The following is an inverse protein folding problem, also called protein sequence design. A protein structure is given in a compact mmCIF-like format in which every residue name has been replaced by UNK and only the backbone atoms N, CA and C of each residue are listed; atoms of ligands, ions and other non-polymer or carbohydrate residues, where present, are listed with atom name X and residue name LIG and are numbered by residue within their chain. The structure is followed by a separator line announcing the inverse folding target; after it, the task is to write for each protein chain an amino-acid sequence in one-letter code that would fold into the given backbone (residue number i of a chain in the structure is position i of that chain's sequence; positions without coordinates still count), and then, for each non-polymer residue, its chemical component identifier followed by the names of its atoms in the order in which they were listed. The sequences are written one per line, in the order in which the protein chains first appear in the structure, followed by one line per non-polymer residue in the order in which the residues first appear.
data_IF_325642572006
#
_entry.id   IF_325642572006
#
_cell.length_a   1.000
_cell.length_b   1.000
_cell.length_c   1.000
_cell.angle_alpha   90.00
_cell.angle_beta   90.00
_cell.angle_gamma   90.00
#
_symmetry.space_group_name_H-M   'P 1'
#
loop_
_entity.id
_entity.type
_entity.pdbx_description
1 polymer ?
#
# COMPACT_ATOMS: atom_id res chain seq x y z
N UNK A 1 -19.38 40.24 -6.71
CA UNK A 1 -20.17 39.93 -7.75
C UNK A 1 -19.05 39.36 -8.99
N UNK A 2 -18.81 38.02 -8.71
CA UNK A 2 -19.72 37.46 -10.14
C UNK A 2 -18.94 37.94 -11.19
N UNK A 3 -18.79 36.80 -12.36
CA UNK A 3 -18.43 35.43 -12.45
C UNK A 3 -17.75 34.92 -13.75
N UNK A 4 -17.42 33.85 -13.60
CA UNK A 4 -17.31 32.90 -15.31
C UNK A 4 -17.40 31.67 -14.43
N UNK A 5 -18.67 31.03 -14.82
CA UNK A 5 -19.27 29.64 -15.67
C UNK A 5 -18.20 29.30 -16.87
N UNK A 6 -18.10 27.91 -16.81
CA UNK A 6 -19.65 26.42 -16.86
C UNK A 6 -18.71 25.32 -17.16
N UNK A 7 -19.09 24.24 -16.34
CA UNK A 7 -19.78 23.01 -16.70
C UNK A 7 -19.99 22.50 -15.48
N UNK A 8 -21.00 21.65 -15.41
CA UNK A 8 -22.00 20.62 -14.41
C UNK A 8 -20.87 19.80 -14.16
N UNK A 9 -21.21 19.36 -12.69
CA UNK A 9 -20.39 18.47 -11.54
C UNK A 9 -21.35 17.01 -11.92
N UNK A 10 -22.81 16.93 -12.60
CA UNK A 10 -24.08 16.14 -12.40
C UNK A 10 -23.48 14.91 -13.22
N UNK A 11 -22.64 14.55 -14.05
CA UNK A 11 -22.36 13.05 -14.78
C UNK A 11 -21.40 12.24 -13.92
N UNK A 12 -21.19 12.33 -12.72
CA UNK A 12 -20.09 11.20 -12.15
C UNK A 12 -20.85 11.23 -11.21
N UNK A 13 -20.83 9.27 -10.97
CA UNK A 13 -21.55 8.58 -10.29
C UNK A 13 -21.12 8.95 -8.57
N UNK A 14 -22.07 8.69 -7.71
CA UNK A 14 -21.82 9.02 -6.06
C UNK A 14 -20.67 8.75 -5.63
N UNK A 15 -19.58 9.17 -5.36
CA UNK A 15 -18.39 9.00 -4.51
C UNK A 15 -16.92 9.59 -5.86
N UNK A 16 -17.35 10.21 -6.67
CA UNK A 16 -16.11 10.96 -7.21
C UNK A 16 -15.86 11.99 -7.24
N UNK A 17 -14.52 13.08 -6.70
CA UNK A 17 -14.30 14.48 -6.73
C UNK A 17 -13.03 14.68 -7.45
N UNK A 18 -13.08 15.57 -8.35
CA UNK A 18 -11.69 16.46 -8.90
C UNK A 18 -11.29 17.32 -7.92
N UNK A 19 -9.98 16.66 -7.83
CA UNK A 19 -9.42 17.30 -6.89
C UNK A 19 -7.78 17.78 -7.36
N UNK A 20 -7.42 18.75 -8.08
CA UNK A 20 -6.27 19.34 -8.42
C UNK A 20 -5.61 18.94 -9.87
N UNK A 21 -5.78 19.37 -11.02
CA UNK A 21 -5.25 18.75 -12.13
C UNK A 21 -4.41 17.78 -13.09
N UNK A 22 -4.76 16.61 -11.68
CA UNK A 22 -4.32 14.99 -12.23
C UNK A 22 -5.39 14.33 -13.34
N UNK A 23 -5.26 13.58 -13.85
CA UNK A 23 -5.94 13.00 -15.48
C UNK A 23 -5.77 11.67 -14.68
N UNK A 24 -6.57 10.82 -14.60
CA UNK A 24 -6.34 9.18 -14.34
C UNK A 24 -6.33 8.49 -16.02
N UNK A 25 -5.53 7.91 -16.05
CA UNK A 25 -5.88 6.74 -16.65
C UNK A 25 -5.91 5.51 -17.04
N UNK A 26 -6.56 4.63 -17.71
CA UNK A 26 -7.02 3.45 -17.63
C UNK A 26 -6.20 2.22 -18.56
N UNK A 27 -5.23 1.44 -17.60
CA UNK A 27 -4.65 0.09 -18.03
C UNK A 27 -3.16 0.47 -17.80
N UNK A 28 -2.65 0.53 -16.44
CA UNK A 28 -1.22 0.94 -16.37
C UNK A 28 -1.00 -0.63 -15.75
N UNK A 29 0.33 -0.73 -15.54
CA UNK A 29 0.86 -2.07 -15.22
C UNK A 29 0.45 -2.43 -13.38
N UNK A 30 0.57 -1.62 -12.58
CA UNK A 30 0.67 -1.24 -11.23
C UNK A 30 -0.30 -1.27 -10.84
N UNK A 31 -0.83 -1.82 -9.12
CA UNK A 31 -1.46 -1.22 -8.44
C UNK A 31 -1.94 0.21 -7.67
N UNK A 32 -0.37 0.86 -7.71
CA UNK A 32 0.14 2.37 -6.83
C UNK A 32 0.28 2.77 -7.64
N UNK A 33 0.72 4.10 -7.73
CA UNK A 33 0.28 4.81 -8.44
C UNK A 33 0.96 5.42 -10.20
N UNK A 34 0.37 6.33 -10.69
CA UNK A 34 0.04 6.30 -11.98
C UNK A 34 0.74 6.54 -13.33
N UNK A 35 1.70 7.56 -12.64
CA UNK A 35 2.86 8.08 -13.43
C UNK A 35 3.84 8.35 -13.28
N UNK A 36 5.10 8.10 -14.14
CA UNK A 36 6.56 8.51 -14.36
C UNK A 36 7.28 9.31 -12.93
N UNK A 37 6.83 9.93 -12.40
CA UNK A 37 7.20 10.79 -11.08
C UNK A 37 6.49 9.20 -10.02
N UNK A 38 5.68 8.62 -9.94
CA UNK A 38 5.33 7.58 -8.49
C UNK A 38 6.40 6.18 -8.89
N UNK A 39 6.28 6.16 -10.18
CA UNK A 39 7.60 5.28 -10.74
C UNK A 39 8.75 5.37 -10.30
N UNK A 40 9.27 6.39 -9.60
CA UNK A 40 10.40 7.13 -9.15
C UNK A 40 10.15 6.69 -7.87
N UNK A 41 9.56 5.60 -7.10
CA UNK A 41 9.41 5.74 -5.51
C UNK A 41 10.62 4.31 -5.64
N UNK A 42 11.12 3.78 -6.29
CA UNK A 42 12.35 2.72 -5.86
C UNK A 42 13.66 3.59 -6.12
N UNK A 43 13.72 4.65 -7.27
CA UNK A 43 14.77 5.76 -7.30
C UNK A 43 14.68 6.68 -5.70
N UNK A 44 13.71 6.93 -5.50
CA UNK A 44 13.65 7.48 -4.11
C UNK A 44 14.01 6.99 -2.80
N UNK A 45 13.65 5.73 -2.47
CA UNK A 45 14.62 5.09 -1.55
C UNK A 45 16.25 4.69 -1.68
N UNK A 46 16.42 4.70 -3.27
CA UNK A 46 18.14 4.96 -3.80
C UNK A 46 18.50 6.56 -3.96
N UNK A 47 17.69 7.74 -3.77
CA UNK A 47 17.83 9.12 -3.94
C UNK A 47 18.33 9.53 -2.33
N UNK A 48 17.05 8.68 -1.56
CA UNK A 48 17.32 9.23 -0.32
C UNK A 48 18.83 8.91 0.26
N UNK A 49 19.04 7.63 0.14
CA UNK A 49 20.33 7.04 0.31
C UNK A 49 21.48 7.54 -0.60
N UNK A 50 21.39 8.11 -1.20
CA UNK A 50 22.77 8.43 -2.09
C UNK A 50 23.07 10.19 -1.64
N UNK A 51 21.47 11.04 -1.05
CA UNK A 51 22.12 12.20 -0.98
C UNK A 51 21.59 12.21 0.27
N UNK A 52 21.31 11.53 1.22
CA UNK A 52 21.94 12.01 3.16
C UNK A 52 22.99 12.08 3.22
N UNK A 53 23.72 13.05 3.67
CA UNK A 53 24.74 13.43 4.19
C UNK A 53 25.87 12.86 4.83
N UNK A 54 26.98 12.81 4.62
CA UNK A 54 27.91 12.17 5.37
C UNK A 54 27.73 12.04 7.06
N UNK A 55 27.41 11.13 7.71
CA UNK A 55 26.97 11.06 8.78
C UNK A 55 25.44 11.02 9.38
N UNK A 56 24.46 11.44 8.27
CA UNK A 56 22.98 11.67 8.16
C UNK A 56 22.56 9.90 8.90
N UNK A 57 21.26 9.72 9.27
CA UNK A 57 20.72 8.85 9.46
C UNK A 57 19.38 8.64 8.47
N UNK A 58 19.14 6.78 7.58
CA UNK A 58 18.22 6.60 7.47
C UNK A 58 17.25 5.65 7.51
N UNK A 59 15.95 5.67 7.76
CA UNK A 59 15.25 4.60 8.72
C UNK A 59 14.30 4.25 6.71
N UNK A 60 14.16 2.84 6.89
CA UNK A 60 12.75 2.90 5.79
C UNK A 60 11.92 1.92 6.72
N UNK A 61 10.59 2.28 6.53
CA UNK A 61 9.43 1.32 7.19
C UNK A 61 8.33 1.11 5.98
N UNK A 62 8.26 -0.17 6.22
CA UNK A 62 7.21 -0.75 4.82
C UNK A 62 6.11 -1.79 5.75
N UNK A 63 5.20 -1.82 4.91
CA UNK A 63 3.68 -2.61 5.45
C UNK A 63 3.88 -4.07 4.62
N UNK A 64 4.21 -5.30 5.46
CA UNK A 64 4.28 -6.43 4.75
C UNK A 64 2.47 -6.65 4.36
N UNK A 65 3.03 -7.08 2.98
CA UNK A 65 1.03 -7.32 2.60
C UNK A 65 -0.07 -8.65 3.26
N UNK A 66 0.69 -9.37 3.82
CA UNK A 66 0.56 -10.86 4.21
C UNK A 66 0.05 -10.91 5.75
N UNK A 67 -0.77 -10.69 6.19
CA UNK A 67 -1.41 -10.69 7.62
C UNK A 67 -0.91 -12.24 8.48
N UNK A 68 -0.35 -12.07 9.60
CA UNK A 68 -0.68 -12.96 10.80
C UNK A 68 -1.88 -13.49 11.11
N UNK A 69 -1.95 -14.72 11.19
CA UNK A 69 -3.17 -14.86 11.58
C UNK A 69 -5.07 -14.75 11.23
N UNK A 70 -4.65 -14.97 9.82
CA UNK A 70 -5.49 -14.24 8.43
C UNK A 70 -6.70 -15.61 9.22
N UNK A 71 -8.23 -14.60 8.61
CA UNK A 71 -9.62 -15.31 8.63
C UNK A 71 -9.81 -15.97 7.17
N UNK A 72 -10.66 -16.64 7.67
CA UNK A 72 -10.85 -17.93 6.62
C UNK A 72 -11.27 -17.31 5.07
N UNK A 73 -12.05 -16.49 5.03
CA UNK A 73 -11.98 -15.59 3.75
C UNK A 73 -10.46 -14.91 3.60
N UNK A 74 -9.43 -15.23 2.76
CA UNK A 74 -8.77 -14.37 2.00
C UNK A 74 -8.61 -14.25 0.62
N UNK A 75 -9.94 -14.16 -0.25
CA UNK A 75 -9.91 -14.52 -1.67
C UNK A 75 -9.31 -12.81 -2.05
N UNK A 76 -10.33 -11.81 -1.23
CA UNK A 76 -9.39 -10.76 -1.94
C UNK A 76 -7.66 -10.35 -1.82
N UNK A 77 -7.49 -11.05 -1.15
CA UNK A 77 -5.58 -11.22 -0.82
C UNK A 77 -5.01 -11.87 -2.23
N UNK A 78 -6.02 -12.65 -1.98
CA UNK A 78 -5.24 -14.06 -3.06
C UNK A 78 -5.51 -13.09 -4.32
N UNK A 79 -6.89 -12.64 -4.76
CA UNK A 79 -6.50 -11.71 -6.03
C UNK A 79 -5.51 -10.56 -5.99
N UNK A 80 -5.22 -10.18 -5.17
CA UNK A 80 -4.40 -8.68 -5.41
C UNK A 80 -2.77 -9.25 -5.42
N UNK A 81 -2.44 -10.58 -4.86
CA UNK A 81 -1.42 -11.22 -4.59
C UNK A 81 -0.74 -11.75 -6.35
N UNK A 82 -1.92 -12.65 -6.68
CA UNK A 82 -2.33 -13.16 -8.30
C UNK A 82 -2.03 -11.39 -9.14
N UNK A 83 -2.40 -10.77 -8.94
CA UNK A 83 -2.50 -9.43 -10.06
C UNK A 83 -1.24 -8.82 -10.00
N UNK A 84 -0.29 -8.88 -8.34
CA UNK A 84 1.14 -8.92 -8.25
C UNK A 84 1.98 -8.87 -8.98
N UNK A 85 1.51 -10.17 -8.78
CA UNK A 85 2.41 -11.73 -9.18
C UNK A 85 2.58 -11.52 -11.07
N UNK A 86 1.35 -11.19 -11.62
CA UNK A 86 1.00 -11.32 -12.92
C UNK A 86 2.06 -9.78 -13.35
N UNK A 87 1.92 -8.42 -12.75
CA UNK A 87 2.44 -7.41 -12.78
C UNK A 87 4.16 -7.70 -12.73
N UNK A 88 4.79 -8.31 -12.00
CA UNK A 88 5.61 -8.47 -11.74
C UNK A 88 6.42 -7.96 -10.29
N UNK A 89 5.48 -7.43 -9.86
CA UNK A 89 5.66 -7.24 -8.33
C UNK A 89 6.03 -8.17 -7.61
N UNK A 90 6.94 -8.58 -6.70
CA UNK A 90 7.35 -9.08 -5.43
C UNK A 90 7.17 -8.46 -4.51
N UNK A 91 5.83 -8.75 -3.50
CA UNK A 91 5.58 -8.37 -2.23
C UNK A 91 6.51 -8.81 -0.82
N UNK A 92 7.56 -9.65 -1.67
CA UNK A 92 8.20 -10.69 -0.36
C UNK A 92 9.91 -9.70 -0.35
N UNK A 93 10.42 -8.81 -1.38
CA UNK A 93 11.35 -7.88 -1.37
C UNK A 93 11.23 -6.94 0.07
N UNK A 94 10.28 -6.56 0.56
CA UNK A 94 10.46 -6.01 1.79
C UNK A 94 11.19 -6.17 2.89
N UNK A 95 11.12 -7.81 2.67
CA UNK A 95 12.25 -8.33 3.68
C UNK A 95 13.84 -8.19 3.39
N UNK A 96 14.40 -7.62 2.68
CA UNK A 96 15.30 -7.03 1.80
C UNK A 96 15.70 -5.53 1.87
N UNK A 97 15.06 -4.67 3.13
CA UNK A 97 15.64 -3.56 3.40
C UNK A 97 16.92 -3.44 4.08
N UNK A 98 17.13 -4.57 4.80
CA UNK A 98 18.63 -4.43 5.38
C UNK A 98 19.73 -4.76 4.80
N UNK A 99 19.08 -5.63 3.44
CA UNK A 99 20.39 -5.65 2.54
C UNK A 99 21.21 -4.55 1.86
N UNK A 100 19.97 -4.21 1.76
CA UNK A 100 19.12 -2.75 0.50
C UNK A 100 20.21 -1.62 1.45
N UNK A 101 19.98 -1.44 2.62
CA UNK A 101 20.72 -0.34 3.28
C UNK A 101 22.76 -0.86 3.38
N UNK A 102 22.67 -2.11 3.50
CA UNK A 102 24.19 -2.57 3.36
C UNK A 102 24.89 -2.11 1.88
N UNK A 103 24.29 -2.72 1.18
CA UNK A 103 24.53 -1.99 -0.40
C UNK A 103 25.33 -0.76 -1.04
N UNK A 104 24.55 0.12 -0.01
CA UNK A 104 25.03 1.30 -0.18
C UNK A 104 25.69 2.21 0.59
N UNK A 105 26.30 0.80 1.47
CA UNK A 105 27.42 1.29 2.14
C UNK A 105 27.08 1.95 3.68
N UNK A 106 25.76 1.99 3.97
CA UNK A 106 25.51 2.35 5.34
C UNK A 106 26.06 1.38 6.40
N UNK A 107 26.36 2.26 7.98
CA UNK A 107 27.19 1.59 9.39
C UNK A 107 25.65 1.66 10.12
N UNK A 108 26.10 0.95 11.09
CA UNK A 108 25.32 0.75 12.17
C UNK A 108 23.81 0.28 11.47
N UNK A 109 23.52 -0.58 10.78
CA UNK A 109 22.65 -0.81 10.34
C UNK A 109 21.61 -2.09 11.50
N UNK A 110 20.77 -1.56 11.84
CA UNK A 110 20.03 -2.48 12.90
C UNK A 110 18.54 -2.41 11.59
N UNK A 111 17.69 -3.28 12.07
CA UNK A 111 16.47 -3.87 11.79
C UNK A 111 15.80 -4.68 12.53
N UNK A 112 14.51 -4.41 12.73
CA UNK A 112 13.26 -5.29 13.18
C UNK A 112 11.97 -5.07 12.53
N UNK A 113 10.74 -5.68 12.96
CA UNK A 113 9.47 -5.31 12.59
C UNK A 113 8.30 -4.98 13.79
N UNK A 114 7.86 -3.97 13.75
CA UNK A 114 6.55 -3.68 14.68
C UNK A 114 5.65 -4.74 14.27
N UNK A 115 4.45 -5.22 14.99
CA UNK A 115 3.26 -5.73 14.70
C UNK A 115 2.03 -4.62 14.70
N UNK A 116 1.13 -5.15 13.69
CA UNK A 116 -0.01 -3.74 13.27
C UNK A 116 -1.14 -4.21 13.59
N UNK A 117 -1.74 -4.13 14.52
CA UNK A 117 -3.26 -4.97 14.53
C UNK A 117 -4.02 -4.79 14.21
N UNK A 118 -5.20 -5.29 12.86
CA UNK A 118 -6.15 -5.33 12.20
C UNK A 118 -7.65 -5.03 13.01
N UNK A 119 -8.04 -4.01 13.69
CA UNK A 119 -9.50 -3.94 14.03
C UNK A 119 -9.43 -4.10 15.98
N UNK A 120 -8.34 -4.76 16.34
CA UNK A 120 -8.30 -4.46 17.70
C UNK A 120 -6.82 -4.22 18.50
N UNK A 121 -6.93 -3.91 19.76
CA UNK A 121 -5.53 -3.41 20.21
C UNK A 121 -5.90 -1.86 20.84
N UNK A 122 -6.90 -1.20 20.61
CA UNK A 122 -7.27 -0.03 20.60
C UNK A 122 -7.50 1.10 19.30
N UNK A 123 -7.42 2.11 19.32
CA UNK A 123 -7.84 2.94 18.38
C UNK A 123 -6.70 2.79 16.74
N UNK A 124 -5.67 2.70 17.61
CA UNK A 124 -4.51 2.65 16.31
C UNK A 124 -4.94 1.03 15.31
N UNK A 125 -5.12 0.03 16.07
CA UNK A 125 -5.71 -1.07 14.71
C UNK A 125 -7.30 -1.09 14.52
N UNK A 126 -8.22 -0.40 15.04
CA UNK A 126 -9.70 0.06 14.78
C UNK A 126 -9.31 0.97 13.49
N UNK A 127 -8.27 2.16 13.57
CA UNK A 127 -7.93 2.69 12.42
C UNK A 127 -7.10 2.07 11.26
N UNK A 128 -6.74 1.07 11.80
CA UNK A 128 -5.61 0.23 10.32
C UNK A 128 -6.56 -0.44 9.96
N UNK A 129 -7.57 -1.20 10.28
CA UNK A 129 -8.58 -1.79 9.76
C UNK A 129 -9.13 -1.13 8.96
N UNK A 130 -9.50 -0.06 9.12
CA UNK A 130 -10.72 0.50 8.44
C UNK A 130 -9.31 1.06 7.16
N UNK A 131 -8.34 1.93 7.08
CA UNK A 131 -7.46 2.22 5.91
C UNK A 131 -7.16 0.64 5.09
N UNK A 132 -6.76 -0.47 5.71
CA UNK A 132 -6.98 -1.42 4.74
C UNK A 132 -8.46 -2.01 4.18
N UNK A 133 -9.45 -1.60 4.43
CA UNK A 133 -10.58 -1.72 3.75
C UNK A 133 -10.85 -0.94 2.97
N UNK A 134 -10.54 -0.12 3.14
CA UNK A 134 -10.75 1.39 2.15
C UNK A 134 -9.42 1.25 0.77
N UNK A 135 -8.22 0.70 1.13
CA UNK A 135 -6.90 0.08 0.32
C UNK A 135 -7.62 -1.19 -0.31
N UNK A 136 -8.20 -2.14 0.31
CA UNK A 136 -8.52 -2.88 -0.79
C UNK A 136 -9.57 -2.50 -1.57
N UNK A 137 -10.68 -2.01 -1.14
CA UNK A 137 -12.07 -1.43 -1.80
C UNK A 137 -11.43 -0.46 -3.10
N UNK A 138 -10.58 0.13 -2.84
CA UNK A 138 -9.85 1.30 -4.34
C UNK A 138 -8.86 0.60 -5.38
N UNK A 139 -8.49 -0.72 -5.32
CA UNK A 139 -8.55 -2.11 -5.95
C UNK A 139 -9.44 -2.88 -6.55
N UNK A 140 -10.37 -2.59 -6.15
CA UNK A 140 -11.51 -3.38 -6.99
C UNK A 140 -11.35 -2.91 -8.77
N UNK A 141 -11.37 -2.27 -8.88
CA UNK A 141 -11.58 -2.26 -10.23
C UNK A 141 -10.62 -2.82 -10.91
N UNK A 142 -8.91 -3.12 -10.70
CA UNK A 142 -8.62 -4.09 -10.99
C UNK A 142 -7.73 -5.42 -10.59
N UNK A 143 -8.87 -5.67 -9.13
CA UNK A 143 -8.75 -6.58 -8.70
C UNK A 143 -9.64 -8.02 -8.90
N UNK A 144 -10.86 -7.00 -8.86
CA UNK A 144 -12.34 -8.16 -9.14
C UNK A 144 -12.01 -8.85 -10.71
N UNK A 145 -11.76 -8.41 -11.20
CA UNK A 145 -11.37 -9.42 -12.91
C UNK A 145 -11.02 -10.26 -12.93
N UNK A 146 -9.76 -10.16 -12.07
CA UNK A 146 -8.49 -11.32 -11.71
C UNK A 146 -9.19 -12.30 -11.25
N UNK A 147 -10.78 -12.05 -10.04
CA UNK A 147 -11.12 -12.97 -9.37
C UNK A 147 -12.13 -13.36 -10.25
N UNK A 148 -12.62 -12.74 -11.64
CA UNK A 148 -14.06 -13.23 -12.20
C UNK A 148 -15.26 -12.36 -11.57
N UNK A 149 -15.31 -11.47 -10.64
CA UNK A 149 -16.80 -10.99 -10.01
C UNK A 149 -16.30 -10.25 -10.32
N UNK A 150 -17.81 -9.53 -10.03
CA UNK A 150 -18.47 -7.36 -10.10
C UNK A 150 -18.13 -6.61 -9.18
N UNK A 151 -17.64 -5.66 -8.93
CA UNK A 151 -17.53 -4.48 -7.91
C UNK A 151 -18.18 -5.00 -6.64
N UNK A 152 -19.39 -5.26 -6.93
CA UNK A 152 -20.41 -5.36 -5.48
C UNK A 152 -20.21 -6.77 -4.47
N UNK A 153 -19.35 -7.91 -5.20
CA UNK A 153 -19.51 -9.12 -5.14
C UNK A 153 -17.84 -8.76 -4.26
N UNK A 154 -17.09 -8.58 -5.38
CA UNK A 154 -15.75 -7.99 -4.95
C UNK A 154 -15.82 -7.15 -3.31
N UNK A 155 -16.44 -5.74 -3.60
CA UNK A 155 -16.85 -5.29 -2.01
C UNK A 155 -17.67 -6.43 -1.39
N UNK A 156 -18.29 -7.35 -1.26
CA UNK A 156 -18.49 -7.98 -0.20
C UNK A 156 -17.41 -9.12 0.36
N UNK A 157 -16.68 -9.18 -0.46
CA UNK A 157 -15.60 -10.19 0.13
C UNK A 157 -14.46 -9.61 0.47
N UNK A 158 -14.28 -7.91 0.00
CA UNK A 158 -13.61 -7.43 1.03
C UNK A 158 -14.00 -7.46 2.66
N UNK A 159 -15.27 -7.13 2.30
CA UNK A 159 -16.11 -7.01 3.96
C UNK A 159 -15.90 -8.16 4.59
N UNK A 160 -16.29 -9.46 3.97
CA UNK A 160 -15.84 -10.84 4.95
C UNK A 160 -14.58 -10.90 5.16
N UNK A 161 -13.72 -10.53 4.83
CA UNK A 161 -12.19 -10.56 5.18
C UNK A 161 -12.23 -9.20 6.10
N UNK A 162 -12.49 -8.58 6.18
CA UNK A 162 -12.33 -7.64 7.13
C UNK A 162 -12.87 -8.02 8.96
N UNK A 163 -14.43 -8.52 8.56
CA UNK A 163 -14.84 -8.82 9.47
C UNK A 163 -14.64 -9.75 10.32
N UNK A 164 -13.92 -10.70 9.66
CA UNK A 164 -12.93 -11.92 10.30
C UNK A 164 -11.70 -11.16 11.11
N UNK A 165 -11.13 -10.14 10.71
CA UNK A 165 -9.77 -9.93 11.25
C UNK A 165 -9.65 -9.81 12.94
N UNK A 166 -10.86 -9.36 13.18
CA UNK A 166 -10.96 -8.44 14.95
C UNK A 166 -10.71 -10.04 15.97
N UNK A 167 -12.01 -11.27 15.16
CA UNK A 167 -12.07 -12.35 15.86
C UNK A 167 -10.82 -13.12 15.72
N UNK A 168 -9.59 -13.07 15.05
CA UNK A 168 -8.92 -14.05 14.93
C UNK A 168 -7.15 -13.00 15.67
N UNK A 169 -7.61 -12.50 16.14
CA UNK A 169 -6.69 -11.04 16.05
C UNK A 169 -5.56 -10.64 14.91
N UNK A 170 -5.98 -10.93 14.25
CA UNK A 170 -5.13 -10.53 12.91
C UNK A 170 -4.16 -9.04 13.09
N UNK A 171 -2.96 -9.54 12.55
CA UNK A 171 -1.92 -8.47 12.19
C UNK A 171 -1.15 -8.49 11.61
N UNK A 172 -0.34 -7.29 10.67
CA UNK A 172 0.65 -7.47 9.95
C UNK A 172 2.09 -6.89 10.51
N UNK A 173 2.82 -7.43 10.07
CA UNK A 173 4.33 -7.42 10.00
C UNK A 173 4.82 -5.99 9.55
N UNK A 174 5.23 -5.18 9.80
CA UNK A 174 5.65 -4.24 9.28
C UNK A 174 7.44 -3.72 9.54
N UNK A 175 7.83 -4.24 8.72
CA UNK A 175 9.45 -4.20 9.02
C UNK A 175 10.30 -2.91 8.71
N UNK A 176 11.44 -2.52 9.83
CA UNK A 176 12.02 -1.04 9.73
C UNK A 176 13.42 -1.92 9.27
N UNK A 177 14.32 -0.75 8.83
CA UNK A 177 15.62 -0.99 8.89
C UNK A 177 15.65 0.71 9.36
N UNK A 178 17.14 1.04 9.74
CA UNK A 178 18.10 2.15 9.65
C UNK A 178 19.27 2.04 9.97
N UNK A 179 19.91 3.11 9.67
CA UNK A 179 21.66 3.19 9.55
C UNK A 179 22.02 4.46 9.40
N UNK A 180 23.14 4.74 9.49
CA UNK A 180 23.88 5.88 9.28
C UNK A 180 24.39 5.77 7.87
N UNK A 181 24.99 6.75 7.03
CA UNK A 181 25.80 7.30 6.19
C UNK A 181 27.18 7.31 6.26
N UNK A 182 28.22 6.50 6.20
CA UNK A 182 29.71 6.60 6.59
C UNK A 182 29.87 8.36 6.37
N UNK A 183 31.05 8.79 7.35
CA UNK A 183 31.67 10.19 7.07
C UNK A 183 32.88 10.20 6.27
#
# INVERSE_FOLDING_TARGET
MSDTSSSSLSDLPDGFRIIHDRRFHNGNKYMLPNDEREVSRLDLQHYVMRLTKPGGWVELFELACTPERAPADVTALHGLTTLSTAKGIDHTEIWRLKPLLMAHNFHNVESDYISCPLGWGGRVGETHVNNIHLAYLAMGPVVAPVLGVDQDEYSAIVQRMVDGFKGRKTWHKAPYVYGTKPV
#
